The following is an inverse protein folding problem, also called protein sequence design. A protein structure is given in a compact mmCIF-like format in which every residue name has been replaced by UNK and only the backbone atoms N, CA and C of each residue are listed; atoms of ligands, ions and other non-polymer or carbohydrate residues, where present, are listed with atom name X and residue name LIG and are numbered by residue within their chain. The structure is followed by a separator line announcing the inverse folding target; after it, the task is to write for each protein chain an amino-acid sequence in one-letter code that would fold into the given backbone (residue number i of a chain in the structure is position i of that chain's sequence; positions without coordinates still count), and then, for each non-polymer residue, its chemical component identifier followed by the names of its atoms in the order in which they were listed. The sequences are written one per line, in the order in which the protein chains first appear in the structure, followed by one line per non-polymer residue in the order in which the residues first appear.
data_IF_185013671444
#
_entry.id   IF_185013671444
#
_cell.length_a   1.000
_cell.length_b   1.000
_cell.length_c   1.000
_cell.angle_alpha   90.00
_cell.angle_beta   90.00
_cell.angle_gamma   90.00
#
_symmetry.space_group_name_H-M   'P 1'
#
loop_
_entity.id
_entity.type
_entity.pdbx_description
1 polymer ?
#
# COMPACT_ATOMS: atom_id res chain seq x y z
N UNK A 1 -80.68 -20.31 -75.27
CA UNK A 1 -79.92 -20.98 -76.51
C UNK A 1 -78.89 -21.36 -75.68
N UNK A 2 -78.06 -22.60 -75.64
CA UNK A 2 -77.06 -22.84 -74.46
C UNK A 2 -76.37 -22.91 -75.38
N UNK A 3 -74.51 -21.67 -74.97
CA UNK A 3 -73.32 -21.95 -75.45
C UNK A 3 -72.84 -22.81 -75.21
N UNK A 4 -72.65 -23.89 -75.75
CA UNK A 4 -71.21 -25.02 -75.34
C UNK A 4 -69.91 -23.94 -75.62
N UNK A 5 -69.06 -23.47 -75.14
CA UNK A 5 -67.72 -23.11 -75.28
C UNK A 5 -66.84 -24.30 -74.86
N UNK A 6 -66.01 -24.85 -75.46
CA UNK A 6 -64.96 -26.10 -75.39
C UNK A 6 -63.53 -25.45 -74.67
N UNK A 7 -63.18 -25.34 -73.92
CA UNK A 7 -61.60 -24.75 -73.34
C UNK A 7 -60.92 -26.26 -73.61
N UNK A 8 -59.52 -25.84 -73.94
CA UNK A 8 -58.62 -27.11 -73.91
C UNK A 8 -58.01 -27.07 -72.08
N UNK A 9 -57.44 -28.38 -71.64
CA UNK A 9 -57.16 -28.40 -70.59
C UNK A 9 -56.15 -28.10 -70.37
N UNK A 10 -55.26 -27.99 -71.41
CA UNK A 10 -54.05 -27.71 -71.63
C UNK A 10 -54.08 -25.94 -71.36
N UNK A 11 -55.17 -25.09 -71.66
CA UNK A 11 -55.54 -24.04 -71.64
C UNK A 11 -55.34 -23.30 -69.93
N UNK A 12 -56.25 -24.18 -69.66
CA UNK A 12 -56.52 -24.46 -67.84
C UNK A 12 -55.20 -24.34 -67.55
N UNK A 13 -54.12 -25.55 -67.68
CA UNK A 13 -53.21 -25.63 -66.89
C UNK A 13 -52.46 -24.77 -66.93
N UNK A 14 -51.67 -24.02 -68.57
CA UNK A 14 -51.12 -22.96 -68.87
C UNK A 14 -51.68 -21.86 -67.78
N UNK A 15 -52.89 -20.98 -67.94
CA UNK A 15 -53.13 -20.17 -66.90
C UNK A 15 -52.60 -20.30 -65.48
N UNK A 16 -53.00 -21.72 -64.80
CA UNK A 16 -52.57 -21.96 -63.50
C UNK A 16 -51.02 -22.15 -62.87
N UNK A 17 -50.77 -22.60 -64.01
CA UNK A 17 -49.12 -23.04 -63.81
C UNK A 17 -48.18 -21.40 -64.38
N UNK A 18 -49.13 -20.32 -64.84
CA UNK A 18 -48.33 -19.15 -65.67
C UNK A 18 -47.86 -19.58 -66.53
N UNK A 19 -47.70 -20.57 -67.37
CA UNK A 19 -47.10 -20.85 -68.29
C UNK A 19 -45.68 -22.08 -68.16
N UNK A 20 -45.90 -22.50 -67.08
CA UNK A 20 -45.08 -23.42 -66.05
C UNK A 20 -43.43 -22.69 -65.83
N UNK A 21 -44.02 -21.00 -66.09
CA UNK A 21 -42.47 -20.03 -65.31
C UNK A 21 -43.08 -19.66 -63.87
N UNK A 22 -43.22 -20.59 -63.14
CA UNK A 22 -43.21 -20.58 -61.53
C UNK A 22 -42.49 -19.47 -61.04
N UNK A 23 -41.12 -19.63 -61.08
CA UNK A 23 -40.38 -18.68 -60.65
C UNK A 23 -40.39 -17.19 -61.21
N UNK A 24 -40.63 -16.61 -62.24
CA UNK A 24 -41.45 -15.45 -62.41
C UNK A 24 -42.29 -14.90 -61.61
N UNK A 25 -43.10 -15.75 -61.99
CA UNK A 25 -44.63 -15.53 -61.71
C UNK A 25 -44.85 -15.94 -59.85
N UNK A 26 -43.26 -15.36 -59.17
CA UNK A 26 -43.28 -15.40 -57.58
C UNK A 26 -43.61 -17.12 -56.68
N UNK A 27 -43.32 -18.06 -57.40
CA UNK A 27 -44.13 -18.86 -56.93
C UNK A 27 -42.26 -19.70 -56.23
N UNK A 28 -41.70 -19.05 -56.42
CA UNK A 28 -40.09 -19.39 -55.83
C UNK A 28 -39.52 -20.65 -56.52
N UNK A 29 -38.86 -21.32 -55.68
CA UNK A 29 -38.16 -23.21 -55.85
C UNK A 29 -39.14 -23.98 -55.89
N UNK A 30 -40.40 -23.36 -54.99
CA UNK A 30 -40.87 -24.91 -54.64
C UNK A 30 -42.37 -24.37 -55.07
N UNK A 31 -42.87 -23.51 -54.98
CA UNK A 31 -44.42 -23.17 -54.99
C UNK A 31 -44.79 -23.35 -56.06
N UNK A 32 -46.28 -23.93 -56.23
CA UNK A 32 -47.32 -23.85 -57.12
C UNK A 32 -48.90 -23.34 -57.07
N UNK A 33 -49.23 -23.47 -58.32
CA UNK A 33 -50.99 -23.55 -57.75
C UNK A 33 -51.32 -24.63 -58.35
N UNK A 34 -52.69 -25.07 -58.24
CA UNK A 34 -52.92 -26.09 -58.53
C UNK A 34 -55.05 -26.07 -58.50
N UNK A 35 -55.75 -26.73 -59.56
CA UNK A 35 -57.47 -26.62 -59.33
C UNK A 35 -57.09 -27.97 -59.06
N UNK A 36 -58.40 -28.14 -58.26
CA UNK A 36 -59.24 -29.47 -57.67
C UNK A 36 -60.63 -29.59 -58.00
N UNK A 37 -61.27 -30.66 -58.28
CA UNK A 37 -62.51 -30.62 -58.40
C UNK A 37 -63.06 -31.15 -57.58
N UNK A 38 -64.54 -30.92 -57.53
CA UNK A 38 -65.62 -31.39 -56.12
C UNK A 38 -65.38 -33.12 -55.87
N UNK A 39 -64.91 -33.84 -56.96
CA UNK A 39 -64.06 -34.75 -56.89
C UNK A 39 -62.74 -35.40 -56.16
N UNK A 40 -62.13 -34.21 -55.64
CA UNK A 40 -60.99 -34.37 -55.20
C UNK A 40 -59.81 -34.61 -56.45
N UNK A 41 -60.26 -34.59 -57.58
CA UNK A 41 -58.97 -35.14 -58.97
C UNK A 41 -58.46 -33.62 -59.37
N UNK A 42 -57.15 -33.52 -59.43
CA UNK A 42 -56.83 -32.76 -60.30
C UNK A 42 -57.26 -31.57 -61.68
N UNK A 43 -57.55 -30.59 -61.43
CA UNK A 43 -58.24 -30.14 -63.00
C UNK A 43 -56.89 -29.51 -63.67
N UNK A 44 -55.40 -29.47 -62.95
CA UNK A 44 -54.56 -28.79 -63.83
C UNK A 44 -53.29 -29.37 -63.30
N UNK A 45 -52.52 -29.96 -64.08
CA UNK A 45 -50.98 -31.03 -63.63
C UNK A 45 -50.21 -29.87 -62.73
N UNK A 46 -49.77 -30.18 -60.86
CA UNK A 46 -48.87 -30.13 -60.43
C UNK A 46 -47.37 -29.26 -61.22
N UNK A 47 -46.82 -28.57 -60.46
CA UNK A 47 -45.66 -28.66 -61.21
C UNK A 47 -44.37 -29.37 -60.99
N UNK A 48 -44.62 -30.10 -60.18
CA UNK A 48 -43.44 -31.33 -60.39
C UNK A 48 -43.55 -32.29 -60.97
N UNK A 49 -44.89 -32.66 -61.33
CA UNK A 49 -45.24 -33.63 -62.96
C UNK A 49 -44.51 -33.11 -63.98
N UNK A 50 -43.97 -31.35 -64.10
CA UNK A 50 -43.27 -30.82 -65.17
C UNK A 50 -41.82 -30.52 -65.02
N UNK A 51 -41.68 -30.34 -64.20
CA UNK A 51 -39.86 -30.56 -63.89
C UNK A 51 -39.43 -31.75 -62.95
N UNK A 52 -39.70 -32.46 -62.75
CA UNK A 52 -39.37 -34.05 -62.09
C UNK A 52 -40.28 -34.77 -62.28
N UNK A 53 -40.96 -35.95 -63.15
CA UNK A 53 -41.25 -37.04 -63.14
C UNK A 53 -41.37 -37.91 -62.25
N UNK A 54 -40.36 -38.47 -62.45
CA UNK A 54 -39.23 -39.98 -61.44
C UNK A 54 -39.58 -39.04 -59.77
N UNK A 55 -39.60 -37.90 -59.13
CA UNK A 55 -39.45 -37.46 -58.08
C UNK A 55 -41.27 -37.34 -57.81
N UNK A 56 -41.86 -36.65 -58.97
CA UNK A 56 -43.52 -36.80 -58.63
C UNK A 56 -43.83 -38.10 -58.64
N UNK A 57 -43.13 -38.71 -59.13
CA UNK A 57 -44.26 -40.31 -58.78
C UNK A 57 -43.46 -41.11 -57.70
N UNK A 58 -42.55 -40.67 -57.27
CA UNK A 58 -41.91 -41.35 -55.93
C UNK A 58 -42.48 -40.28 -54.64
N UNK A 59 -42.78 -39.06 -54.93
CA UNK A 59 -43.50 -38.53 -53.69
C UNK A 59 -44.48 -38.86 -53.60
N UNK A 60 -45.28 -39.35 -54.39
CA UNK A 60 -47.06 -39.37 -54.89
C UNK A 60 -47.23 -40.83 -53.86
N UNK A 61 -46.21 -42.26 -54.35
CA UNK A 61 -46.01 -43.26 -53.46
C UNK A 61 -45.82 -43.11 -52.22
N UNK A 62 -44.61 -42.31 -52.11
CA UNK A 62 -44.46 -41.98 -50.40
C UNK A 62 -45.84 -41.12 -49.70
N UNK A 63 -46.61 -40.41 -50.29
CA UNK A 63 -47.82 -39.90 -50.00
C UNK A 63 -48.70 -40.41 -49.78
N UNK A 64 -48.98 -42.04 -50.18
CA UNK A 64 -49.90 -42.95 -49.95
C UNK A 64 -50.78 -43.14 -51.65
N UNK A 65 -50.66 -42.44 -52.06
CA UNK A 65 -51.47 -42.66 -53.61
C UNK A 65 -51.60 -44.11 -53.74
N UNK A 66 -52.56 -44.62 -54.32
CA UNK A 66 -52.94 -45.73 -55.08
C UNK A 66 -52.28 -46.71 -56.29
N UNK A 67 -51.84 -47.31 -56.20
CA UNK A 67 -51.43 -47.96 -57.50
C UNK A 67 -52.15 -47.56 -58.43
N UNK A 68 -53.23 -48.05 -58.50
CA UNK A 68 -54.35 -47.57 -59.76
C UNK A 68 -54.27 -45.87 -60.52
N UNK A 69 -53.87 -45.06 -59.46
CA UNK A 69 -53.88 -43.81 -59.34
C UNK A 69 -52.74 -43.47 -60.15
N UNK A 70 -51.66 -44.07 -59.77
CA UNK A 70 -50.35 -43.96 -60.07
C UNK A 70 -50.36 -44.39 -61.70
N UNK A 71 -50.71 -45.71 -61.93
CA UNK A 71 -51.21 -46.15 -63.10
C UNK A 71 -51.79 -45.71 -64.18
N UNK A 72 -52.57 -44.59 -63.59
CA UNK A 72 -53.55 -44.31 -64.50
C UNK A 72 -53.19 -42.78 -65.14
N UNK A 73 -52.14 -42.14 -63.91
CA UNK A 73 -51.40 -41.12 -64.42
C UNK A 73 -50.88 -41.53 -65.54
N UNK A 74 -49.41 -43.18 -65.34
CA UNK A 74 -48.66 -43.09 -66.48
C UNK A 74 -49.40 -43.14 -67.51
N UNK A 75 -50.41 -44.69 -67.69
CA UNK A 75 -51.35 -44.44 -69.20
C UNK A 75 -51.68 -43.35 -69.99
N UNK A 76 -52.32 -42.05 -68.78
CA UNK A 76 -52.91 -41.35 -69.90
C UNK A 76 -51.81 -40.20 -69.98
N UNK A 77 -50.76 -40.16 -69.41
CA UNK A 77 -49.55 -39.20 -69.45
C UNK A 77 -50.21 -37.48 -68.80
N UNK A 78 -51.06 -38.02 -68.05
CA UNK A 78 -51.75 -36.45 -67.43
C UNK A 78 -51.91 -36.99 -65.86
N UNK A 79 -51.57 -35.78 -64.82
CA UNK A 79 -52.61 -36.02 -63.67
C UNK A 79 -53.73 -35.47 -63.31
N UNK A 80 -54.43 -35.06 -64.52
CA UNK A 80 -55.48 -33.90 -64.76
C UNK A 80 -56.52 -35.06 -64.73
N UNK A 81 -57.85 -35.35 -63.78
CA UNK A 81 -58.52 -36.12 -63.68
C UNK A 81 -58.25 -37.65 -63.39
N UNK A 82 -56.54 -37.47 -62.57
CA UNK A 82 -56.25 -39.01 -62.18
C UNK A 82 -55.82 -39.05 -60.86
N UNK A 83 -54.73 -37.69 -60.73
CA UNK A 83 -54.21 -38.03 -58.94
C UNK A 83 -55.48 -37.36 -57.91
N UNK A 84 -55.90 -37.83 -56.90
CA UNK A 84 -56.28 -37.32 -55.80
C UNK A 84 -55.96 -36.43 -55.00
N UNK A 85 -56.72 -35.34 -54.87
CA UNK A 85 -55.74 -34.38 -53.47
C UNK A 85 -56.71 -33.97 -52.26
N UNK A 86 -56.90 -34.38 -51.09
CA UNK A 86 -57.42 -34.66 -50.45
C UNK A 86 -56.81 -33.79 -49.47
N UNK A 87 -56.44 -32.98 -49.46
CA UNK A 87 -55.94 -31.86 -48.16
C UNK A 87 -56.81 -31.21 -47.25
N UNK A 88 -56.13 -30.04 -46.05
CA UNK A 88 -57.61 -29.41 -45.71
C UNK A 88 -57.76 -28.39 -46.00
N UNK A 89 -56.51 -27.97 -47.54
CA UNK A 89 -57.09 -26.34 -48.40
C UNK A 89 -57.81 -26.80 -48.89
N UNK A 90 -58.30 -27.66 -49.52
CA UNK A 90 -58.77 -28.37 -51.14
C UNK A 90 -60.36 -28.54 -50.34
N UNK A 91 -60.15 -29.24 -49.10
CA UNK A 91 -61.77 -29.47 -48.46
C UNK A 91 -62.38 -27.93 -47.87
N UNK A 92 -61.68 -27.47 -47.75
CA UNK A 92 -61.90 -26.24 -46.90
C UNK A 92 -62.42 -25.02 -48.56
N UNK A 93 -61.61 -24.97 -49.31
CA UNK A 93 -62.02 -24.50 -50.42
C UNK A 93 -63.82 -24.81 -51.08
N UNK A 94 -63.24 -26.29 -51.60
CA UNK A 94 -64.52 -26.84 -51.98
C UNK A 94 -65.93 -26.94 -51.19
N UNK A 95 -65.87 -26.44 -50.17
CA UNK A 95 -66.52 -26.39 -48.91
C UNK A 95 -67.28 -24.31 -49.59
N UNK A 96 -66.55 -23.83 -50.05
CA UNK A 96 -66.64 -21.82 -50.19
C UNK A 96 -66.28 -21.73 -49.35
N UNK A 97 -64.67 -21.85 -48.48
CA UNK A 97 -63.77 -21.18 -47.81
C UNK A 97 -62.88 -20.49 -48.16
N UNK A 98 -62.32 -19.66 -47.96
CA UNK A 98 -60.96 -18.73 -48.37
C UNK A 98 -60.31 -18.37 -47.19
N UNK A 99 -59.42 -18.85 -47.14
CA UNK A 99 -58.54 -18.92 -45.88
C UNK A 99 -56.93 -18.76 -46.63
N UNK A 100 -55.96 -18.34 -45.98
CA UNK A 100 -54.13 -18.86 -45.66
C UNK A 100 -53.57 -19.86 -44.63
N UNK A 101 -52.61 -20.56 -44.53
CA UNK A 101 -51.98 -21.30 -43.42
C UNK A 101 -51.26 -22.50 -44.08
N UNK A 102 -50.56 -22.51 -42.66
CA UNK A 102 -49.42 -23.86 -42.90
C UNK A 102 -50.42 -25.29 -42.93
N UNK A 103 -50.55 -25.75 -43.91
CA UNK A 103 -50.94 -26.69 -44.56
C UNK A 103 -49.90 -27.89 -44.93
N UNK A 104 -50.17 -29.45 -44.86
CA UNK A 104 -49.62 -30.39 -45.46
C UNK A 104 -50.27 -30.74 -46.85
N UNK A 105 -49.35 -30.06 -47.57
CA UNK A 105 -49.51 -30.44 -49.07
C UNK A 105 -49.89 -31.93 -49.52
N UNK A 106 -50.30 -32.11 -50.69
CA UNK A 106 -50.28 -33.41 -51.54
C UNK A 106 -49.19 -34.29 -51.69
N UNK A 107 -48.18 -33.62 -51.52
CA UNK A 107 -46.49 -34.54 -51.39
C UNK A 107 -46.78 -35.08 -49.89
N UNK A 108 -46.85 -34.80 -48.72
CA UNK A 108 -46.81 -35.15 -47.67
C UNK A 108 -45.87 -34.42 -46.56
N UNK A 109 -45.77 -32.64 -47.58
CA UNK A 109 -44.37 -31.97 -46.83
C UNK A 109 -45.57 -30.88 -46.19
N UNK A 110 -45.09 -29.79 -45.10
CA UNK A 110 -45.47 -28.93 -45.12
C UNK A 110 -45.48 -27.65 -45.79
N UNK A 111 -46.40 -27.08 -46.12
CA UNK A 111 -46.18 -25.94 -47.03
C UNK A 111 -47.13 -24.49 -46.31
N UNK A 112 -47.05 -23.43 -47.01
CA UNK A 112 -47.74 -22.21 -46.41
C UNK A 112 -48.77 -22.26 -48.05
N UNK A 113 -50.25 -22.46 -47.59
CA UNK A 113 -51.39 -22.18 -48.16
C UNK A 113 -52.29 -21.20 -48.06
N UNK A 114 -52.52 -20.97 -49.91
CA UNK A 114 -53.60 -19.98 -49.76
C UNK A 114 -54.78 -20.60 -50.77
N UNK A 115 -55.89 -20.77 -50.11
CA UNK A 115 -56.92 -21.26 -51.11
C UNK A 115 -57.86 -20.73 -51.02
N UNK A 116 -59.01 -21.24 -52.19
CA UNK A 116 -60.37 -20.43 -51.95
C UNK A 116 -61.02 -21.05 -53.35
N UNK A 117 -62.70 -21.25 -53.09
CA UNK A 117 -63.47 -21.34 -54.30
C UNK A 117 -63.40 -20.96 -55.58
N UNK A 118 -63.35 -21.54 -56.97
CA UNK A 118 -63.43 -20.86 -57.89
C UNK A 118 -64.39 -20.18 -57.99
N UNK A 119 -64.99 -18.59 -58.76
CA UNK A 119 -66.21 -18.02 -59.06
C UNK A 119 -66.20 -18.43 -59.85
N UNK A 120 -66.90 -19.67 -60.87
CA UNK A 120 -67.53 -19.94 -62.22
C UNK A 120 -68.54 -20.30 -61.98
N UNK A 121 -69.61 -19.62 -62.48
CA UNK A 121 -71.04 -20.08 -62.76
C UNK A 121 -71.14 -22.11 -62.93
N UNK A 122 -71.68 -22.52 -61.90
CA UNK A 122 -71.74 -24.51 -62.09
C UNK A 122 -70.71 -25.00 -62.26
N UNK A 123 -69.64 -24.38 -61.71
CA UNK A 123 -68.56 -25.66 -61.27
C UNK A 123 -68.19 -24.99 -59.85
N UNK A 124 -67.87 -25.95 -59.60
CA UNK A 124 -66.98 -26.36 -58.18
C UNK A 124 -65.68 -26.84 -58.17
N UNK A 125 -64.97 -26.03 -58.11
CA UNK A 125 -63.37 -26.22 -57.72
C UNK A 125 -62.63 -25.32 -56.96
N UNK A 126 -61.59 -26.15 -56.41
CA UNK A 126 -60.59 -25.21 -55.46
C UNK A 126 -59.72 -24.90 -56.22
N UNK A 127 -59.11 -23.73 -55.72
CA UNK A 127 -57.90 -23.12 -55.80
C UNK A 127 -56.77 -23.01 -55.21
N UNK A 128 -55.83 -23.79 -55.05
CA UNK A 128 -54.49 -23.95 -54.34
C UNK A 128 -53.78 -23.49 -54.39
N UNK A 129 -53.04 -22.38 -53.95
CA UNK A 129 -51.87 -21.54 -54.34
C UNK A 129 -50.58 -22.46 -52.91
N UNK A 130 -49.76 -22.59 -53.16
CA UNK A 130 -48.72 -22.88 -51.91
C UNK A 130 -47.27 -22.73 -52.31
N UNK A 131 -46.40 -23.02 -51.11
CA UNK A 131 -44.69 -22.33 -51.24
C UNK A 131 -44.49 -24.03 -49.89
N UNK A 132 -43.28 -24.40 -50.27
CA UNK A 132 -42.68 -25.49 -48.93
C UNK A 132 -42.36 -24.08 -47.94
N UNK A 133 -43.01 -24.67 -47.00
CA UNK A 133 -43.15 -24.59 -45.27
C UNK A 133 -40.70 -23.52 -45.03
N UNK A 134 -40.56 -24.90 -45.53
CA UNK A 134 -39.05 -24.57 -45.47
C UNK A 134 -38.50 -23.32 -45.98
N UNK A 135 -38.88 -23.01 -47.35
CA UNK A 135 -38.49 -21.85 -48.35
C UNK A 135 -39.06 -21.02 -48.05
N UNK A 136 -40.37 -20.96 -47.60
CA UNK A 136 -41.18 -19.45 -47.39
C UNK A 136 -40.37 -18.96 -46.23
N UNK A 137 -40.30 -19.90 -45.34
CA UNK A 137 -39.23 -19.10 -43.42
C UNK A 137 -38.15 -19.47 -43.77
N UNK A 138 -37.23 -19.83 -44.70
CA UNK A 138 -36.06 -19.81 -44.82
C UNK A 138 -35.36 -18.13 -44.74
N UNK A 139 -35.87 -17.34 -44.89
CA UNK A 139 -35.17 -15.60 -44.57
C UNK A 139 -35.22 -15.84 -43.55
N UNK A 140 -35.75 -15.91 -42.44
CA UNK A 140 -36.56 -15.99 -41.15
C UNK A 140 -35.47 -16.69 -40.17
N UNK A 141 -35.48 -18.14 -40.75
CA UNK A 141 -34.25 -19.09 -40.07
C UNK A 141 -32.68 -18.40 -40.28
N UNK A 142 -32.46 -17.73 -41.66
CA UNK A 142 -31.11 -17.27 -41.62
C UNK A 142 -30.97 -15.65 -40.87
N UNK A 143 -32.11 -15.02 -40.73
CA UNK A 143 -32.05 -13.72 -40.01
C UNK A 143 -31.41 -14.24 -38.50
N UNK A 144 -32.91 -15.43 -38.27
CA UNK A 144 -32.41 -15.97 -36.58
C UNK A 144 -31.26 -16.41 -36.34
N UNK A 145 -30.53 -16.91 -37.27
CA UNK A 145 -29.04 -17.24 -37.20
C UNK A 145 -28.02 -16.24 -37.14
N UNK A 146 -28.20 -15.16 -37.88
CA UNK A 146 -27.08 -13.88 -38.13
C UNK A 146 -27.66 -13.54 -36.69
N UNK A 147 -28.68 -12.84 -36.40
CA UNK A 147 -28.62 -12.28 -34.76
C UNK A 147 -27.94 -12.89 -33.69
N UNK A 148 -28.38 -14.36 -33.57
CA UNK A 148 -27.83 -15.66 -32.61
C UNK A 148 -26.23 -14.83 -32.57
N UNK A 149 -25.83 -14.99 -33.95
CA UNK A 149 -23.74 -15.05 -34.02
C UNK A 149 -23.82 -13.64 -33.90
N UNK A 150 -24.12 -12.44 -34.17
CA UNK A 150 -23.89 -11.08 -33.74
C UNK A 150 -23.63 -10.63 -32.07
N UNK A 151 -25.43 -11.41 -31.49
CA UNK A 151 -25.39 -11.48 -30.06
C UNK A 151 -24.61 -11.97 -29.42
N UNK A 152 -24.38 -13.39 -29.80
CA UNK A 152 -22.64 -13.99 -29.30
C UNK A 152 -21.59 -13.51 -29.37
N UNK A 153 -21.10 -12.97 -30.37
CA UNK A 153 -19.84 -11.82 -30.55
C UNK A 153 -19.82 -11.16 -29.66
N UNK A 154 -20.91 -10.15 -29.92
CA UNK A 154 -20.74 -8.80 -28.56
C UNK A 154 -21.10 -9.46 -27.38
N UNK A 155 -21.67 -10.38 -27.12
CA UNK A 155 -21.86 -11.25 -25.54
C UNK A 155 -19.94 -11.22 -25.23
N UNK A 156 -19.59 -11.37 -26.26
CA UNK A 156 -17.66 -12.60 -26.32
C UNK A 156 -16.83 -11.20 -25.87
N UNK A 157 -17.01 -10.19 -26.46
CA UNK A 157 -16.46 -8.90 -26.75
C UNK A 157 -16.67 -8.25 -24.68
N UNK A 158 -18.01 -8.04 -24.72
CA UNK A 158 -18.28 -7.40 -23.08
C UNK A 158 -17.59 -8.32 -22.36
N UNK A 159 -17.52 -9.27 -22.27
CA UNK A 159 -17.08 -10.59 -21.25
C UNK A 159 -15.39 -10.47 -21.54
N UNK A 160 -14.89 -10.35 -22.67
CA UNK A 160 -13.33 -9.77 -22.60
C UNK A 160 -12.97 -8.23 -22.34
N UNK A 161 -13.85 -7.75 -22.63
CA UNK A 161 -13.31 -6.15 -22.34
C UNK A 161 -13.25 -5.90 -20.69
N UNK A 162 -14.20 -6.54 -19.97
CA UNK A 162 -14.75 -6.26 -18.78
C UNK A 162 -14.00 -6.85 -17.88
N UNK A 163 -12.93 -8.49 -18.16
CA UNK A 163 -12.16 -8.89 -17.85
C UNK A 163 -10.79 -8.11 -18.36
N UNK A 164 -10.81 -7.47 -19.18
CA UNK A 164 -9.51 -6.83 -18.99
C UNK A 164 -9.24 -5.27 -18.16
N UNK A 165 -10.52 -4.79 -18.40
CA UNK A 165 -10.57 -4.42 -17.67
C UNK A 165 -10.47 -3.44 -15.96
N UNK A 166 -10.80 -5.36 -15.68
CA UNK A 166 -10.86 -5.78 -14.10
C UNK A 166 -9.34 -5.72 -13.64
N UNK A 167 -8.54 -6.34 -14.61
CA UNK A 167 -6.91 -6.97 -14.83
C UNK A 167 -6.45 -5.37 -14.60
N UNK A 168 -6.43 -4.27 -15.45
CA UNK A 168 -5.59 -3.14 -15.97
C UNK A 168 -5.85 -2.07 -14.28
N UNK A 169 -7.30 -2.13 -14.01
CA UNK A 169 -7.45 -1.00 -12.89
C UNK A 169 -7.39 -1.67 -11.91
N UNK A 170 -7.90 -2.91 -11.43
CA UNK A 170 -8.66 -3.14 -9.98
C UNK A 170 -7.09 -3.88 -9.21
N UNK A 171 -6.41 -4.15 -10.26
CA UNK A 171 -5.28 -4.90 -9.82
C UNK A 171 -4.11 -3.65 -8.94
N UNK A 172 -3.63 -3.03 -9.23
CA UNK A 172 -3.01 -1.88 -9.08
C UNK A 172 -4.09 -1.27 -7.88
N UNK A 173 -4.84 -0.83 -7.85
CA UNK A 173 -5.44 -0.50 -6.91
C UNK A 173 -5.50 -0.95 -5.67
N UNK A 174 -5.55 -2.24 -5.63
CA UNK A 174 -5.65 -3.20 -4.68
C UNK A 174 -4.20 -3.62 -4.08
N UNK A 175 -3.19 -3.49 -4.72
CA UNK A 175 -2.26 -3.23 -4.49
C UNK A 175 -1.48 -2.42 -3.84
N UNK A 176 -2.16 -1.24 -3.92
CA UNK A 176 -1.89 0.15 -3.63
C UNK A 176 -2.94 0.54 -2.24
N UNK A 177 -3.80 -0.09 -1.73
CA UNK A 177 -4.23 -0.12 -0.40
C UNK A 177 -3.76 -1.41 0.35
N UNK A 178 -3.92 -2.50 0.22
CA UNK A 178 -2.52 -3.00 0.65
C UNK A 178 -1.52 -2.15 1.09
N UNK A 179 -0.74 -1.70 0.32
CA UNK A 179 0.46 -0.93 0.97
C UNK A 179 -0.13 0.30 1.62
N UNK A 180 -0.90 1.21 1.89
CA UNK A 180 -1.22 1.56 2.45
C UNK A 180 -1.81 1.86 3.56
N UNK A 181 -1.84 0.14 3.92
CA UNK A 181 -2.60 -0.36 5.30
C UNK A 181 -1.67 -0.44 6.19
N UNK A 182 -0.77 -1.58 5.12
CA UNK A 182 0.91 -2.08 5.46
C UNK A 182 1.70 -0.78 6.42
N UNK A 183 1.96 0.32 5.25
CA UNK A 183 2.18 1.25 5.80
C UNK A 183 1.29 2.00 7.38
N UNK A 184 0.26 1.76 7.21
CA UNK A 184 -0.84 2.79 8.38
C UNK A 184 -0.31 2.07 9.84
N UNK A 185 0.04 0.29 9.60
CA UNK A 185 0.01 -0.28 10.47
C UNK A 185 1.74 -0.72 11.34
N UNK A 186 2.63 0.67 10.76
CA UNK A 186 4.14 1.18 10.90
C UNK A 186 5.15 0.09 10.27
N UNK A 187 4.77 -0.36 9.16
CA UNK A 187 6.01 -0.86 7.94
C UNK A 187 5.98 0.17 7.03
N UNK A 188 7.17 0.60 7.24
CA UNK A 188 7.76 1.87 6.99
C UNK A 188 8.73 1.09 5.59
N UNK A 189 8.84 -0.26 5.45
CA UNK A 189 10.29 -0.67 4.40
C UNK A 189 8.77 -1.28 3.29
N UNK A 190 7.00 -0.70 3.45
CA UNK A 190 6.78 -1.46 2.34
C UNK A 190 6.88 -0.65 0.90
N UNK A 191 6.57 -1.22 -0.23
CA UNK A 191 6.22 -0.50 -1.39
C UNK A 191 5.85 -0.97 -2.50
N UNK A 192 4.82 -0.12 -3.30
CA UNK A 192 4.24 -0.43 -4.08
C UNK A 192 4.56 -0.31 -5.62
N UNK A 193 4.48 -1.08 -6.54
CA UNK A 193 5.08 -1.52 -7.94
C UNK A 193 4.22 -0.69 -8.49
N UNK A 194 4.66 0.48 -9.33
CA UNK A 194 4.33 1.30 -10.25
C UNK A 194 4.39 0.45 -11.67
N UNK A 195 2.92 -0.18 -12.20
CA UNK A 195 3.16 -0.57 -13.32
C UNK A 195 2.33 -0.26 -14.52
N UNK A 196 2.03 1.01 -14.11
CA UNK A 196 1.21 1.60 -15.46
C UNK A 196 1.57 3.72 -15.66
N UNK A 197 1.82 4.26 -16.57
CA UNK A 197 2.20 5.49 -17.05
C UNK A 197 1.19 6.20 -16.96
N UNK A 198 0.12 6.03 -15.96
CA UNK A 198 -1.43 7.01 -15.49
C UNK A 198 -1.37 7.60 -14.56
N UNK A 199 -2.72 7.47 -14.01
CA UNK A 199 -3.13 8.63 -12.47
C UNK A 199 -2.85 7.71 -11.67
N UNK A 200 -3.17 5.94 -11.78
CA UNK A 200 -2.60 4.58 -10.57
C UNK A 200 -1.58 4.82 -10.05
N UNK A 201 -0.45 4.97 -11.71
CA UNK A 201 0.83 4.55 -11.87
C UNK A 201 1.48 5.88 -10.97
N UNK A 202 1.49 7.23 -11.27
CA UNK A 202 1.40 8.38 -10.37
C UNK A 202 0.95 8.27 -8.93
N UNK A 203 0.05 8.21 -8.73
CA UNK A 203 -0.54 7.92 -7.23
C UNK A 203 0.56 6.70 -6.31
N UNK A 204 1.14 5.24 -7.11
CA UNK A 204 1.66 4.73 -6.51
C UNK A 204 3.00 5.25 -6.37
N UNK A 205 3.61 5.66 -7.61
CA UNK A 205 5.11 6.78 -7.27
C UNK A 205 5.14 7.85 -5.99
N UNK A 206 3.92 8.43 -6.00
CA UNK A 206 3.62 9.33 -4.63
C UNK A 206 3.53 8.58 -3.91
N UNK A 207 3.24 7.88 -3.73
CA UNK A 207 3.28 6.92 -2.15
C UNK A 207 4.11 6.62 -2.12
N UNK A 208 4.97 5.48 -2.85
CA UNK A 208 6.29 5.39 -2.60
C UNK A 208 7.44 6.54 -2.13
N UNK A 209 7.30 7.23 -2.44
CA UNK A 209 8.04 8.85 -2.75
C UNK A 209 7.87 9.63 -1.43
N UNK A 210 6.77 9.82 -0.68
CA UNK A 210 6.38 9.85 0.49
C UNK A 210 6.44 8.93 1.71
N UNK A 211 6.66 7.47 1.75
CA UNK A 211 6.89 6.33 2.28
C UNK A 211 8.51 6.31 2.33
N UNK A 212 9.70 7.06 1.44
CA UNK A 212 11.23 7.11 1.89
C UNK A 212 11.01 8.74 2.29
N UNK A 213 10.38 9.40 1.74
CA UNK A 213 10.43 10.99 2.99
C UNK A 213 10.40 10.60 4.19
N UNK A 214 9.30 10.24 4.56
CA UNK A 214 9.10 9.57 5.77
C UNK A 214 9.86 9.10 6.67
N UNK A 215 11.00 8.02 6.27
CA UNK A 215 11.87 6.86 6.35
C UNK A 215 13.51 7.93 6.60
N UNK A 216 13.92 8.94 6.12
CA UNK A 216 14.65 9.28 5.95
C UNK A 216 14.41 10.25 6.89
N UNK A 217 13.02 11.10 7.23
CA UNK A 217 13.36 12.05 8.17
C UNK A 217 13.41 11.30 9.64
N UNK A 218 12.90 10.15 9.71
CA UNK A 218 12.70 9.45 11.00
C UNK A 218 14.10 9.02 11.74
N UNK A 219 14.79 8.36 10.17
CA UNK A 219 16.46 8.69 10.65
C UNK A 219 16.93 9.59 11.19
N UNK A 220 16.45 10.81 10.74
CA UNK A 220 17.52 12.18 11.01
C UNK A 220 17.06 12.96 12.43
N UNK A 221 15.56 12.52 12.44
CA UNK A 221 15.01 12.76 13.94
C UNK A 221 16.08 11.86 14.88
N UNK A 222 16.11 10.25 14.50
CA UNK A 222 17.16 9.64 15.69
C UNK A 222 18.02 10.46 15.67
N UNK A 223 18.77 10.49 14.75
CA UNK A 223 20.59 10.98 14.73
C UNK A 223 20.43 12.07 15.69
N UNK A 224 19.23 12.84 15.37
CA UNK A 224 19.24 14.56 16.19
C UNK A 224 18.90 14.58 17.70
N UNK A 225 18.10 13.11 17.83
CA UNK A 225 18.25 13.06 19.34
C UNK A 225 19.02 12.80 19.89
N UNK A 226 19.64 11.75 19.68
CA UNK A 226 20.70 10.88 19.75
C UNK A 226 21.96 11.81 20.26
N UNK A 227 22.09 12.92 18.91
CA UNK A 227 23.09 14.19 18.93
C UNK A 227 22.93 14.73 20.36
N UNK A 228 21.64 15.58 20.17
CA UNK A 228 21.01 16.35 21.74
C UNK A 228 21.49 15.40 22.84
N UNK A 229 20.64 14.31 23.08
CA UNK A 229 21.50 13.91 24.17
C UNK A 229 22.68 13.57 24.67
N UNK A 230 23.37 13.31 23.63
CA UNK A 230 25.30 13.44 24.05
C UNK A 230 25.95 14.71 24.59
N UNK A 231 24.82 15.98 23.72
CA UNK A 231 25.23 17.10 24.22
C UNK A 231 24.58 17.32 24.98
N UNK A 232 23.30 16.90 26.01
CA UNK A 232 22.93 17.21 27.10
C UNK A 232 23.82 16.92 28.44
N UNK A 233 24.28 15.55 28.24
CA UNK A 233 25.21 14.99 29.01
C UNK A 233 26.51 15.42 29.12
N UNK A 234 26.95 16.48 28.26
CA UNK A 234 28.41 16.96 28.21
C UNK A 234 27.85 18.07 29.29
N UNK A 235 26.67 18.53 29.54
CA UNK A 235 26.95 19.91 30.28
C UNK A 235 26.38 19.44 31.78
N UNK A 236 25.32 18.13 32.00
CA UNK A 236 24.82 17.76 33.25
C UNK A 236 24.90 16.47 33.64
N UNK A 237 24.82 16.03 34.86
CA UNK A 237 25.20 15.08 34.91
C UNK A 237 23.76 14.30 34.47
N UNK A 238 24.13 12.52 34.02
CA UNK A 238 23.04 11.60 33.69
C UNK A 238 21.91 12.02 34.21
N UNK A 239 21.80 11.75 35.93
CA UNK A 239 20.52 11.53 36.41
C UNK A 239 19.93 13.38 36.72
N UNK A 240 20.00 14.46 36.32
CA UNK A 240 20.23 15.60 36.25
C UNK A 240 19.15 15.98 34.91
N UNK A 241 20.13 15.43 34.14
CA UNK A 241 19.44 15.38 32.47
C UNK A 241 18.28 14.74 32.12
N UNK A 242 18.19 13.51 32.87
CA UNK A 242 17.07 12.85 32.81
C UNK A 242 15.56 13.85 33.46
N UNK A 243 15.74 14.32 34.55
CA UNK A 243 14.67 14.95 35.31
C UNK A 243 14.47 16.08 34.57
N UNK A 244 15.29 16.84 33.60
CA UNK A 244 15.12 18.31 33.20
C UNK A 244 14.22 17.83 31.97
N UNK A 245 14.48 16.38 31.04
CA UNK A 245 14.08 15.79 30.12
C UNK A 245 12.47 15.03 30.29
N UNK A 246 12.05 15.03 31.67
CA UNK A 246 11.10 14.84 32.03
C UNK A 246 9.83 16.01 32.43
N UNK A 247 10.51 16.89 31.91
CA UNK A 247 9.92 18.26 32.26
C UNK A 247 10.13 19.20 34.05
N UNK A 248 10.61 18.53 34.71
CA UNK A 248 11.29 19.08 36.14
C UNK A 248 11.53 20.12 36.11
N UNK A 249 11.00 21.65 36.68
CA UNK A 249 11.59 22.87 37.00
C UNK A 249 11.80 22.89 38.34
N UNK A 250 13.00 23.66 38.64
CA UNK A 250 13.72 24.49 39.16
C UNK A 250 14.66 23.27 40.11
N UNK A 251 15.16 22.20 39.53
CA UNK A 251 15.57 20.63 40.36
C UNK A 251 16.95 21.49 41.22
N UNK A 252 16.64 21.39 42.37
CA UNK A 252 17.30 21.54 43.73
C UNK A 252 17.41 20.62 44.55
N UNK A 253 18.77 19.55 44.73
CA UNK A 253 18.53 18.62 46.34
C UNK A 253 19.27 19.15 47.12
N UNK A 254 19.29 18.90 48.84
CA UNK A 254 19.99 18.90 49.81
C UNK A 254 20.47 17.53 49.80
N UNK A 255 21.84 17.85 49.76
CA UNK A 255 22.93 16.59 50.22
C UNK A 255 23.68 16.49 51.26
N UNK A 256 23.63 15.45 52.48
CA UNK A 256 23.69 15.78 53.77
C UNK A 256 25.07 15.73 53.82
N UNK A 257 25.65 14.56 53.70
CA UNK A 257 28.01 14.32 53.28
C UNK A 257 28.01 14.10 52.19
N UNK A 258 28.61 15.10 51.50
CA UNK A 258 29.84 15.11 49.93
C UNK A 258 31.14 15.26 50.51
N UNK A 259 32.02 14.96 49.62
CA UNK A 259 33.33 15.77 49.77
C UNK A 259 33.28 16.19 48.58
N UNK A 260 33.75 17.62 49.07
CA UNK A 260 34.70 18.95 47.81
C UNK A 260 35.42 19.06 47.90
N UNK A 261 36.19 19.01 46.58
CA UNK A 261 37.78 19.30 46.48
C UNK A 261 37.93 20.59 45.79
N UNK A 262 38.78 21.49 46.12
CA UNK A 262 38.63 22.90 44.76
C UNK A 262 41.05 22.48 44.59
N UNK A 263 41.47 22.43 43.52
CA UNK A 263 42.36 22.23 43.12
C UNK A 263 42.34 23.57 42.06
N UNK A 264 43.98 24.06 42.43
CA UNK A 264 44.63 25.28 41.60
C UNK A 264 45.85 25.01 41.44
N UNK A 265 46.47 25.92 40.48
CA UNK A 265 47.97 26.05 40.08
C UNK A 265 48.56 27.57 40.64
N UNK A 266 49.35 26.68 41.43
CA UNK A 266 50.16 27.99 41.97
C UNK A 266 50.76 29.34 41.01
N UNK A 267 50.74 30.26 41.33
CA UNK A 267 51.28 31.36 40.50
C UNK A 267 51.27 31.07 38.72
N UNK A 268 49.78 30.36 38.14
CA UNK A 268 49.78 30.39 36.67
C UNK A 268 49.44 31.84 36.29
N UNK A 269 48.73 32.91 37.04
CA UNK A 269 49.03 34.14 36.38
C UNK A 269 49.90 34.93 36.09
N UNK A 270 51.49 34.82 36.80
CA UNK A 270 52.32 35.17 35.69
C UNK A 270 52.71 33.85 34.78
N UNK A 271 52.47 32.63 35.02
CA UNK A 271 52.76 31.76 33.98
C UNK A 271 52.06 31.96 32.92
N UNK A 272 50.89 31.99 32.72
CA UNK A 272 50.04 32.55 31.33
C UNK A 272 50.20 33.79 30.80
N UNK A 273 50.58 34.71 31.80
CA UNK A 273 51.09 35.82 30.97
C UNK A 273 52.39 35.65 30.07
N UNK A 274 53.01 34.67 30.51
CA UNK A 274 54.22 35.00 29.62
C UNK A 274 54.29 33.99 28.21
N UNK A 275 53.18 33.28 28.23
CA UNK A 275 52.57 32.48 26.98
C UNK A 275 51.36 33.21 26.01
N UNK A 276 52.13 32.39 25.01
CA UNK A 276 50.90 32.59 23.90
C UNK A 276 49.62 32.29 24.39
N UNK A 277 48.32 33.07 23.88
CA UNK A 277 47.05 32.50 24.47
C UNK A 277 46.70 30.86 24.07
N UNK A 278 47.35 30.24 22.73
CA UNK A 278 46.79 28.91 22.27
C UNK A 278 47.38 28.26 23.66
N UNK A 279 48.87 28.49 24.01
CA UNK A 279 49.74 26.92 24.75
C UNK A 279 49.37 27.32 25.78
N UNK A 280 48.74 28.24 26.55
CA UNK A 280 48.28 28.53 27.88
C UNK A 280 46.71 27.81 28.28
N UNK A 281 45.98 27.82 26.32
CA UNK A 281 44.96 26.91 26.59
C UNK A 281 45.24 25.34 26.50
N UNK A 282 46.18 25.51 25.35
CA UNK A 282 46.47 23.75 25.39
C UNK A 282 47.07 23.09 26.36
N UNK A 283 47.66 23.58 27.45
CA UNK A 283 48.36 23.21 28.70
C UNK A 283 47.25 23.08 29.87
N UNK A 284 46.40 24.00 29.73
CA UNK A 284 45.15 23.76 30.59
C UNK A 284 44.62 22.60 30.09
N UNK A 285 43.70 22.59 28.93
CA UNK A 285 42.91 21.95 28.68
C UNK A 285 43.71 20.44 28.57
N UNK A 286 45.00 19.88 28.42
CA UNK A 286 45.87 18.97 28.45
C UNK A 286 45.60 18.46 30.17
N UNK A 287 45.81 19.36 31.17
CA UNK A 287 46.10 19.06 32.57
C UNK A 287 44.60 18.73 32.61
N UNK A 288 43.67 19.16 32.47
CA UNK A 288 41.67 19.16 32.87
C UNK A 288 41.37 17.66 32.59
N UNK A 289 41.75 17.79 31.23
CA UNK A 289 41.74 16.22 30.51
C UNK A 289 41.66 14.91 31.34
N UNK A 290 43.34 15.53 31.98
CA UNK A 290 43.54 13.91 32.79
C UNK A 290 42.86 14.26 34.36
N UNK A 291 42.62 15.33 34.80
CA UNK A 291 41.85 15.42 35.99
C UNK A 291 40.36 14.95 35.57
N UNK A 292 39.84 14.93 34.92
CA UNK A 292 38.30 14.47 34.07
C UNK A 292 38.53 13.12 34.16
N UNK A 293 39.50 12.56 33.49
CA UNK A 293 39.55 11.08 33.27
C UNK A 293 39.91 10.15 34.47
N UNK A 294 40.91 10.97 35.56
CA UNK A 294 41.01 10.03 36.95
C UNK A 294 39.88 10.88 37.96
N UNK A 295 38.94 11.20 37.26
CA UNK A 295 37.52 11.79 38.54
C UNK A 295 36.59 10.68 37.49
N UNK A 296 36.39 10.52 36.39
CA UNK A 296 35.95 9.49 35.96
C UNK A 296 35.56 8.12 36.73
N UNK A 297 37.02 7.62 36.62
CA UNK A 297 37.83 6.29 37.16
C UNK A 297 37.45 5.97 38.91
N UNK A 298 37.55 7.24 39.10
CA UNK A 298 36.84 7.80 40.88
C UNK A 298 35.37 7.60 41.11
N UNK A 299 34.70 7.82 40.03
CA UNK A 299 33.60 8.03 40.21
C UNK A 299 33.33 9.29 41.01
N UNK A 300 33.82 10.39 40.74
CA UNK A 300 33.88 11.82 41.14
C UNK A 300 33.33 12.72 39.76
N UNK A 301 32.58 13.90 40.03
CA UNK A 301 31.64 14.62 39.23
C UNK A 301 32.76 15.81 39.74
N UNK A 302 32.72 16.61 37.96
CA UNK A 302 33.22 17.60 37.67
C UNK A 302 32.19 18.55 37.44
N UNK A 303 32.41 19.94 38.86
CA UNK A 303 31.14 20.88 38.68
C UNK A 303 31.54 22.01 37.87
N UNK A 304 33.15 22.63 38.04
CA UNK A 304 33.16 23.67 37.39
C UNK A 304 34.79 24.01 36.89
N UNK A 305 35.11 24.37 35.90
CA UNK A 305 36.49 25.76 36.14
C UNK A 305 36.40 26.87 36.38
N UNK A 306 36.80 27.42 37.33
CA UNK A 306 37.17 28.91 37.61
C UNK A 306 38.70 29.23 37.49
N UNK A 307 38.86 30.17 36.16
CA UNK A 307 40.13 29.97 35.84
C UNK A 307 41.14 28.89 35.32
N UNK A 308 42.10 28.30 36.66
CA UNK A 308 42.87 27.41 36.71
C UNK A 308 42.26 26.45 37.95
N UNK A 309 41.53 27.02 38.28
CA UNK A 309 40.67 26.06 39.63
C UNK A 309 40.05 24.78 38.86
N UNK A 310 40.29 23.74 39.46
CA UNK A 310 39.42 22.87 39.30
C UNK A 310 38.33 22.39 40.56
N UNK A 311 36.79 22.53 40.46
CA UNK A 311 36.50 21.97 41.23
C UNK A 311 35.85 20.68 41.02
N UNK A 312 35.67 19.67 42.21
CA UNK A 312 34.96 18.49 41.62
C UNK A 312 34.44 18.01 43.25
N UNK A 313 33.29 16.68 43.15
CA UNK A 313 32.97 16.74 44.29
C UNK A 313 32.37 14.91 44.34
N UNK A 314 32.77 14.53 45.48
CA UNK A 314 32.38 13.11 45.05
C UNK A 314 30.82 12.85 46.58
N UNK A 315 30.33 12.01 46.30
CA UNK A 315 28.69 12.03 46.71
C UNK A 315 27.63 12.58 45.89
N UNK A 316 27.38 13.03 45.50
CA UNK A 316 26.44 13.38 44.09
C UNK A 316 26.63 13.60 42.73
N UNK A 317 25.68 13.49 41.71
CA UNK A 317 24.29 13.22 42.48
C UNK A 317 24.03 12.02 43.02
N UNK A 318 24.83 11.17 42.99
CA UNK A 318 24.69 9.84 43.43
C UNK A 318 25.48 9.36 44.74
N UNK A 319 24.48 9.32 46.06
CA UNK A 319 25.24 9.04 47.13
C UNK A 319 26.32 7.81 47.06
N UNK A 320 27.56 8.06 47.65
CA UNK A 320 28.12 6.88 47.57
C UNK A 320 29.16 6.97 48.91
N UNK A 321 29.35 5.68 49.65
CA UNK A 321 29.46 6.21 51.37
C UNK A 321 31.49 6.58 51.31
N UNK A 322 31.93 5.88 50.46
CA UNK A 322 33.35 6.06 50.25
C UNK A 322 34.40 7.54 49.21
N UNK A 323 33.00 7.98 49.56
CA UNK A 323 33.12 9.67 48.99
C UNK A 323 34.18 10.85 49.42
N UNK A 324 34.91 10.90 50.67
CA UNK A 324 36.10 11.24 51.03
C UNK A 324 37.09 10.27 50.63
N UNK A 325 37.12 8.79 50.78
CA UNK A 325 38.37 8.65 50.57
C UNK A 325 38.98 8.38 48.69
N UNK A 326 37.88 8.44 48.04
CA UNK A 326 37.62 8.49 46.41
C UNK A 326 38.14 9.84 46.09
N UNK A 327 37.58 11.12 47.08
CA UNK A 327 38.40 11.95 46.66
C UNK A 327 39.91 12.58 47.33
N UNK A 328 40.07 11.96 48.33
CA UNK A 328 41.80 11.91 48.87
C UNK A 328 42.52 11.00 47.73
N UNK A 329 42.16 10.15 47.11
CA UNK A 329 42.72 9.37 46.15
C UNK A 329 42.81 10.32 44.72
N UNK A 330 41.63 11.01 44.55
CA UNK A 330 41.72 12.02 43.46
C UNK A 330 42.83 12.96 43.39
N UNK A 331 42.72 13.69 44.35
CA UNK A 331 43.96 14.73 45.12
C UNK A 331 44.82 14.17 44.84
N UNK A 332 45.56 13.47 45.89
CA UNK A 332 46.54 12.30 45.07
C UNK A 332 47.21 12.23 43.57
N UNK A 333 45.89 11.80 42.71
CA UNK A 333 46.32 11.67 41.52
C UNK A 333 46.80 12.97 40.18
N UNK A 334 45.54 14.26 41.34
CA UNK A 334 45.89 15.11 40.49
C UNK A 334 47.06 16.14 40.77
N UNK A 335 48.21 15.66 42.08
CA UNK A 335 49.39 16.29 42.22
C UNK A 335 50.32 15.33 41.24
N UNK A 336 49.75 14.26 41.15
CA UNK A 336 51.05 13.22 40.63
C UNK A 336 50.80 13.53 38.72
N UNK A 337 49.66 14.08 38.40
CA UNK A 337 49.04 14.21 37.66
C UNK A 337 49.94 15.83 36.86
N UNK A 338 49.77 16.61 37.95
CA UNK A 338 50.31 18.17 37.70
C UNK A 338 51.61 17.91 37.54
N UNK A 339 52.64 17.10 38.03
CA UNK A 339 53.59 16.56 37.87
C UNK A 339 54.49 16.58 36.69
N UNK A 340 53.65 15.19 36.12
CA UNK A 340 53.99 14.66 34.86
C UNK A 340 54.04 15.55 33.69
N UNK A 341 52.59 16.54 34.08
CA UNK A 341 52.37 17.52 32.99
C UNK A 341 53.24 18.56 32.84
N UNK A 342 53.68 19.17 34.12
CA UNK A 342 54.68 19.85 33.93
C UNK A 342 55.93 19.01 33.59
N UNK A 343 56.38 18.41 33.72
CA UNK A 343 57.97 17.40 33.26
C UNK A 343 57.41 17.40 31.55
N UNK A 344 56.38 16.74 31.13
CA UNK A 344 56.31 16.72 29.43
C UNK A 344 56.23 18.25 28.63
N UNK A 345 55.59 19.30 29.32
CA UNK A 345 55.74 20.96 28.76
C UNK A 345 56.68 21.19 29.14
N UNK A 346 57.76 20.67 29.84
CA UNK A 346 59.04 21.83 30.21
C UNK A 346 58.50 23.04 31.22
N UNK A 347 57.33 23.23 31.74
CA UNK A 347 57.45 24.07 32.77
C UNK A 347 57.19 23.88 34.08
N UNK A 348 57.33 24.56 34.86
CA UNK A 348 57.36 24.44 36.60
C UNK A 348 56.02 24.38 36.65
N UNK A 349 54.96 23.60 37.24
CA UNK A 349 53.89 23.63 37.67
C UNK A 349 53.24 22.80 39.05
N UNK A 350 52.78 23.52 39.82
CA UNK A 350 52.20 22.94 41.52
C UNK A 350 51.16 23.31 42.04
N UNK A 351 50.14 22.22 42.56
CA UNK A 351 49.41 22.28 42.61
C UNK A 351 48.60 22.38 44.46
N UNK A 352 47.72 22.99 44.38
CA UNK A 352 47.25 23.00 45.73
C UNK A 352 45.95 22.08 45.92
N UNK A 353 45.63 22.05 46.79
CA UNK A 353 44.18 20.95 46.82
C UNK A 353 43.58 21.30 48.12
N UNK A 354 42.48 21.73 48.57
CA UNK A 354 41.94 22.24 49.03
C UNK A 354 40.34 21.02 49.40
N UNK A 355 40.02 19.86 50.27
CA UNK A 355 39.20 19.19 50.67
C UNK A 355 38.13 19.77 52.31
N UNK A 356 37.03 19.73 51.71
CA UNK A 356 35.97 19.51 52.90
C UNK A 356 34.92 18.29 52.82
N UNK A 357 34.63 18.05 54.23
CA UNK A 357 32.83 17.51 53.45
C UNK A 357 32.05 17.90 54.63
N UNK A 358 30.93 17.77 53.94
CA UNK A 358 29.78 18.38 54.57
C UNK A 358 28.41 18.39 53.98
N UNK A 359 27.45 18.71 54.39
CA UNK A 359 26.30 19.42 53.73
C UNK A 359 26.68 20.12 52.92
N UNK A 360 25.63 19.79 51.15
CA UNK A 360 25.60 20.83 50.05
C UNK A 360 23.89 20.96 49.59
N UNK A 361 23.54 22.21 49.00
CA UNK A 361 22.94 22.11 47.99
C UNK A 361 22.98 22.30 46.65
N UNK A 362 22.85 21.12 45.80
CA UNK A 362 23.37 21.39 44.26
C UNK A 362 22.06 21.46 43.71
N UNK A 363 22.12 22.07 42.47
CA UNK A 363 20.97 22.08 41.89
C UNK A 363 20.96 22.62 40.01
N UNK A 364 20.23 22.86 39.45
CA UNK A 364 20.27 23.59 38.17
C UNK A 364 20.11 25.02 38.12
N UNK A 365 20.81 25.97 37.69
CA UNK A 365 20.19 27.25 37.12
C UNK A 365 20.58 27.67 35.86
N UNK A 366 19.64 28.37 35.43
CA UNK A 366 19.43 29.19 34.10
C UNK A 366 18.71 28.70 33.06
N UNK A 367 17.89 29.41 32.26
CA UNK A 367 17.02 29.45 31.48
C UNK A 367 17.61 28.73 29.83
N UNK A 368 18.36 29.41 29.84
CA UNK A 368 19.06 29.23 28.18
C UNK A 368 20.28 29.29 28.03
N UNK A 369 20.92 28.53 29.64
CA UNK A 369 21.99 27.99 29.86
C UNK A 369 22.20 27.38 31.08
N UNK A 370 21.82 25.80 31.09
CA UNK A 370 21.80 25.66 32.17
C UNK A 370 23.33 25.10 32.80
N UNK A 371 23.13 25.47 34.17
CA UNK A 371 24.33 25.20 35.52
C UNK A 371 24.41 24.41 36.40
N UNK A 372 24.44 23.28 36.30
CA UNK A 372 24.88 22.57 37.25
C UNK A 372 25.95 22.87 38.51
N UNK A 373 25.34 23.56 40.14
CA UNK A 373 26.82 23.98 40.38
C UNK A 373 25.89 23.77 42.19
N UNK A 374 26.50 23.76 43.01
CA UNK A 374 26.83 23.68 44.81
C UNK A 374 26.70 24.72 45.71
N UNK A 375 26.34 25.10 46.52
CA UNK A 375 25.93 25.95 47.51
C UNK A 375 25.97 25.74 48.74
N UNK A 376 26.78 26.08 49.37
CA UNK A 376 27.11 25.61 50.98
C UNK A 376 28.19 26.18 51.80
N UNK A 377 28.42 26.16 53.15
CA UNK A 377 29.42 26.63 53.94
C UNK A 377 30.59 25.12 53.77
N UNK A 378 29.99 24.06 53.07
CA UNK A 378 31.05 23.28 52.87
C UNK A 378 31.47 23.80 51.40
N UNK A 379 31.63 24.08 50.65
CA UNK A 379 32.14 24.52 48.89
C UNK A 379 32.86 25.58 49.50
N UNK A 380 32.75 26.53 50.35
CA UNK A 380 32.99 27.68 50.58
C UNK A 380 34.45 27.40 51.22
N UNK A 381 34.08 26.21 52.53
CA UNK A 381 35.56 26.14 52.97
C UNK A 381 36.31 24.76 52.51
N UNK A 382 36.12 23.95 51.68
CA UNK A 382 37.06 23.52 50.39
C UNK A 382 38.33 24.48 49.92
N UNK A 383 37.15 25.83 48.83
CA UNK A 383 37.79 26.65 48.34
C UNK A 383 38.78 27.52 48.94
N UNK A 384 38.61 27.75 50.59
CA UNK A 384 39.42 28.51 51.46
C UNK A 384 40.86 27.21 52.13
N UNK A 385 40.46 25.89 52.15
CA UNK A 385 41.61 25.13 52.50
C UNK A 385 42.42 24.97 50.90
N UNK A 386 41.86 25.22 50.01
CA UNK A 386 42.47 25.34 48.75
C UNK A 386 43.76 26.97 48.62
N UNK A 387 43.22 28.06 48.93
CA UNK A 387 43.64 29.27 49.11
C UNK A 387 44.64 29.20 50.08
N UNK A 388 44.55 28.74 51.18
CA UNK A 388 45.23 28.76 52.61
C UNK A 388 46.24 27.37 52.59
N UNK A 389 46.32 26.95 51.33
CA UNK A 389 47.48 25.25 50.94
C UNK A 389 48.68 25.61 51.17
N UNK A 390 49.71 25.07 51.19
CA UNK A 390 50.80 24.90 50.58
C UNK A 390 51.13 24.46 49.24
N UNK A 391 51.93 24.87 48.55
CA UNK A 391 52.03 24.33 47.22
C UNK A 391 52.26 22.43 47.08
N UNK A 392 52.06 22.04 46.53
CA UNK A 392 52.26 20.38 46.34
C UNK A 392 51.73 19.72 47.23
N UNK A 393 50.78 20.42 48.29
CA UNK A 393 50.39 19.83 49.30
C UNK A 393 48.72 19.61 49.22
N UNK A 394 47.82 18.33 49.76
CA UNK A 394 46.87 18.63 49.92
C UNK A 394 46.33 19.27 51.17
N UNK A 395 45.77 20.39 51.55
CA UNK A 395 45.30 20.06 52.68
C UNK A 395 43.65 20.21 52.99
N UNK A 396 43.65 19.17 54.27
CA UNK A 396 42.19 18.58 54.26
C UNK A 396 41.47 19.28 55.50
N UNK A 397 40.26 19.82 55.78
CA UNK A 397 39.60 19.83 57.43
C UNK A 397 39.20 18.82 58.32
N UNK A 398 39.07 18.76 59.53
CA UNK A 398 38.64 17.62 60.52
C UNK A 398 38.07 17.11 60.00
N UNK A 399 36.44 17.20 59.15
CA UNK A 399 35.64 15.95 58.59
C UNK A 399 36.27 15.25 57.86
N UNK A 400 36.88 15.35 57.14
CA UNK A 400 37.98 14.70 56.19
C UNK A 400 39.16 14.06 56.77
N UNK A 401 39.27 14.48 58.03
CA UNK A 401 40.78 13.94 58.62
C UNK A 401 40.23 13.18 59.61
N UNK A 402 38.90 12.97 60.67
CA UNK A 402 38.57 12.45 61.31
C UNK A 402 38.05 10.69 60.53
N UNK A 403 37.51 11.06 58.90
CA UNK A 403 36.71 9.93 58.53
C UNK A 403 38.25 9.32 57.67
N UNK A 404 39.56 9.39 57.41
CA UNK A 404 40.69 8.80 56.78
C UNK A 404 41.93 8.74 57.71
N UNK A 405 42.26 9.13 59.14
CA UNK A 405 43.38 8.93 59.72
C UNK A 405 44.03 7.80 59.51
N UNK A 406 43.02 6.75 60.01
CA UNK A 406 43.14 5.03 60.04
C UNK A 406 43.38 4.54 58.47
N UNK A 407 43.48 5.37 57.23
CA UNK A 407 43.91 5.17 55.85
C UNK A 407 44.96 5.80 55.52
N UNK A 408 44.93 7.01 56.03
CA UNK A 408 45.78 7.58 54.96
C UNK A 408 46.73 8.75 56.08
N UNK A 409 47.79 9.37 55.90
CA UNK A 409 48.90 9.88 56.74
C UNK A 409 48.79 11.18 56.63
N UNK A 410 48.52 11.91 57.99
CA UNK A 410 48.07 13.20 57.57
C UNK A 410 48.86 13.89 58.70
N UNK A 411 49.49 15.06 58.30
CA UNK A 411 50.44 16.54 59.27
C UNK A 411 49.47 17.02 59.56
N UNK A 412 49.91 17.54 61.45
CA UNK A 412 48.93 18.63 61.50
C UNK A 412 49.53 19.93 60.88
N UNK A 413 48.54 20.69 60.70
CA UNK A 413 49.44 22.12 59.97
C UNK A 413 48.52 22.94 61.21
N UNK A 414 48.24 22.96 62.02
CA UNK A 414 48.08 24.01 62.74
C UNK A 414 46.34 25.17 62.60
N UNK A 415 46.12 26.09 63.42
CA UNK A 415 44.71 26.51 62.77
C UNK A 415 45.87 27.73 62.06
N UNK A 416 44.77 27.71 60.42
CA UNK A 416 44.99 28.34 59.41
C UNK A 416 43.78 29.71 59.92
N UNK A 417 43.72 30.82 59.56
CA UNK A 417 42.97 31.92 59.32
C UNK A 417 42.54 31.76 57.96
N UNK A 418 40.84 31.72 58.38
CA UNK A 418 39.42 31.38 57.49
C UNK A 418 38.72 32.67 57.05
N UNK A 419 39.12 33.57 56.14
CA UNK A 419 38.02 34.46 55.94
C UNK A 419 36.37 34.49 56.35
N UNK A 420 35.94 35.05 57.16
CA UNK A 420 34.85 34.52 57.63
C UNK A 420 34.42 33.12 59.01
N UNK A 421 35.53 32.65 59.11
CA UNK A 421 35.56 31.70 59.83
C UNK A 421 36.46 31.76 61.11
N UNK A 422 37.34 32.30 61.39
CA UNK A 422 38.55 32.61 62.64
C UNK A 422 39.57 31.51 61.68
N UNK A 423 39.74 31.52 63.27
CA UNK A 423 40.65 29.88 63.57
C UNK A 423 40.44 28.68 62.80
N UNK A 424 41.06 28.04 62.14
CA UNK A 424 40.47 26.55 61.44
C UNK A 424 41.15 25.32 61.52
N UNK A 425 40.76 24.58 61.97
CA UNK A 425 42.46 23.54 62.12
C UNK A 425 42.39 22.76 60.45
N UNK A 426 43.83 22.49 59.97
CA UNK A 426 43.70 21.63 58.75
C UNK A 426 44.47 20.64 58.96
N UNK A 427 44.69 20.08 58.38
CA UNK A 427 45.81 19.05 57.95
C UNK A 427 46.54 18.80 56.91
N UNK A 428 47.94 18.50 56.64
CA UNK A 428 48.44 17.99 55.10
C UNK A 428 48.33 16.46 55.20
N UNK A 429 47.88 16.59 54.13
CA UNK A 429 48.24 14.49 53.27
C UNK A 429 49.74 14.41 53.15
N UNK A 430 50.38 13.38 53.84
CA UNK A 430 51.32 13.02 53.04
C UNK A 430 51.45 12.55 51.95
N UNK A 431 51.81 13.24 50.78
CA UNK A 431 52.00 12.48 49.57
C UNK A 431 53.18 11.21 49.46
#
# INVERSE_FOLDING_TARGET
GVLVAQLSDDEIDNVVTGNRRWRHEGFGATGEAYLVGQDHLLRSAPRAFYENRDLYFAELKEAGASFADIAAIQRYRSPVMHQRIDTKATRAALAGSEGTGEVIGYRGVSTLASWGPVAIPGVKWALVAKIDTSEAFAPIHRLRLDLAIVGGVALLIVVVTAAWLSRTLLGPLRELTAGVTRFAAGDYETTVPVRTRDEIGRLCAAFNGMVEDLREKSTVIEAKNRENEELLLNVLPAPIANRLRGGEEGIADGFAEVTVAFADLVGFTALSSAMPPHDVVELLNGLFTRFDVAAHDLGIEKIKTVGDAYMAVCGLPVPVADHAERMVRMAIRMVHITREHAMEHKVTMQLRVGINSGPVVAGVIGKSKYIYDLWGDTVNLASRMESGGLPDSVQVTRPVYEKLKDKFVFEPRGGIEVKGKGVVEAWLLRL
#
